data_IF_240385536216
#
_entry.id   IF_240385536216
#
_cell.length_a   1.000
_cell.length_b   1.000
_cell.length_c   1.000
_cell.angle_alpha   90.00
_cell.angle_beta   90.00
_cell.angle_gamma   90.00
#
_symmetry.space_group_name_H-M   'P 1'
#
loop_
_entity.id
_entity.type
_entity.pdbx_description
1 polymer ?
#
# COMPACT_ATOMS: atom_id res chain seq x y z
N UNK A 1 -4.16 28.45 30.36
CA UNK A 1 -3.91 29.81 29.41
C UNK A 1 -5.15 30.57 29.65
N UNK A 2 -6.31 30.07 30.16
CA UNK A 2 -7.31 30.96 30.57
C UNK A 2 -7.11 32.52 31.17
N UNK A 3 -7.63 32.99 30.46
CA UNK A 3 -7.97 34.14 30.40
C UNK A 3 -7.39 35.29 31.89
N UNK A 4 -8.54 34.87 32.96
CA UNK A 4 -8.70 35.13 34.05
C UNK A 4 -7.97 34.70 35.47
N UNK A 5 -7.35 33.25 34.87
CA UNK A 5 -6.11 33.11 35.86
C UNK A 5 -4.80 33.66 35.56
N UNK A 6 -4.61 34.47 33.60
CA UNK A 6 -3.52 34.69 33.47
C UNK A 6 -3.67 36.11 34.42
N UNK A 7 -5.06 36.87 34.60
CA UNK A 7 -5.16 38.61 34.60
C UNK A 7 -5.02 38.08 36.07
N UNK A 8 -5.11 37.17 37.31
CA UNK A 8 -5.26 37.48 38.47
C UNK A 8 -6.70 36.87 38.93
N UNK A 9 -7.62 37.13 38.22
CA UNK A 9 -9.16 37.59 38.84
C UNK A 9 -9.76 35.98 39.05
N UNK A 10 -9.06 34.79 39.18
CA UNK A 10 -9.95 33.77 39.79
C UNK A 10 -9.59 33.65 40.74
N UNK A 11 -11.10 32.73 41.51
CA UNK A 11 -11.67 33.22 42.80
C UNK A 11 -11.56 31.74 43.03
N UNK A 12 -12.06 31.17 44.67
CA UNK A 12 -11.99 29.72 44.92
C UNK A 12 -13.24 28.76 44.07
N UNK A 13 -14.14 29.43 43.22
CA UNK A 13 -14.78 29.24 42.50
C UNK A 13 -14.80 29.05 41.10
N UNK A 14 -13.03 29.55 40.93
CA UNK A 14 -12.83 29.53 39.45
C UNK A 14 -12.98 28.11 38.37
N UNK A 15 -12.36 27.02 39.40
CA UNK A 15 -13.03 25.90 38.01
C UNK A 15 -14.23 25.11 38.12
N UNK A 16 -15.35 25.55 39.01
CA UNK A 16 -16.65 25.37 39.33
C UNK A 16 -17.64 26.24 37.92
N UNK A 17 -17.04 27.74 37.67
CA UNK A 17 -17.68 28.25 36.67
C UNK A 17 -17.08 28.14 35.62
N UNK A 18 -15.91 27.30 35.23
CA UNK A 18 -15.11 27.25 34.01
C UNK A 18 -15.09 26.05 33.28
N UNK A 19 -16.37 25.28 33.20
CA UNK A 19 -16.57 23.78 33.02
C UNK A 19 -16.19 23.32 31.28
N UNK A 20 -15.77 24.42 30.43
CA UNK A 20 -14.58 24.23 29.36
C UNK A 20 -13.29 23.88 29.81
N UNK A 21 -12.83 24.26 31.22
CA UNK A 21 -11.77 23.56 31.87
C UNK A 21 -11.35 21.92 31.61
N UNK A 22 -12.81 21.83 31.79
CA UNK A 22 -12.93 20.05 32.04
C UNK A 22 -13.52 19.56 30.81
N UNK A 23 -13.08 20.17 29.58
CA UNK A 23 -13.86 19.68 28.68
C UNK A 23 -12.56 19.51 27.84
N UNK A 24 -11.53 17.86 28.07
CA UNK A 24 -10.49 17.20 27.86
C UNK A 24 -10.72 16.67 26.38
N UNK A 25 -10.45 17.70 25.46
CA UNK A 25 -10.50 17.09 24.10
C UNK A 25 -9.81 15.72 23.66
N UNK A 26 -9.94 14.85 23.20
CA UNK A 26 -9.00 13.70 23.14
C UNK A 26 -7.92 13.76 22.01
N UNK A 27 -6.86 14.44 22.23
CA UNK A 27 -5.62 14.72 20.96
C UNK A 27 -5.23 13.53 20.73
N UNK A 28 -5.79 13.23 19.61
CA UNK A 28 -5.32 12.30 18.66
C UNK A 28 -3.83 12.56 18.27
N UNK A 29 -3.20 11.95 18.84
CA UNK A 29 -1.33 12.27 18.35
C UNK A 29 -1.20 10.92 17.52
N UNK A 30 -1.04 10.59 16.22
CA UNK A 30 -0.25 9.54 15.50
C UNK A 30 1.29 9.38 16.16
N UNK A 31 1.61 10.20 16.68
CA UNK A 31 2.98 9.75 17.65
C UNK A 31 2.59 8.46 18.45
N UNK A 32 2.04 9.07 19.22
CA UNK A 32 1.94 8.17 20.53
C UNK A 32 1.16 6.65 20.03
N UNK A 33 0.40 6.68 18.90
CA UNK A 33 -0.20 5.55 18.11
C UNK A 33 1.60 4.55 18.00
N UNK A 34 2.18 5.07 17.01
CA UNK A 34 3.42 4.50 16.53
C UNK A 34 4.32 4.09 18.06
N UNK A 35 4.57 4.70 19.01
CA UNK A 35 5.22 4.32 20.15
C UNK A 35 4.54 3.28 20.92
N UNK A 36 3.40 3.08 20.87
CA UNK A 36 2.77 2.52 21.37
C UNK A 36 2.40 1.16 20.64
N UNK A 37 3.06 1.01 19.72
CA UNK A 37 3.05 0.01 18.78
C UNK A 37 4.47 -0.70 18.92
N UNK A 38 5.16 0.00 18.38
CA UNK A 38 6.91 -0.40 18.77
C UNK A 38 6.87 -0.60 20.49
N UNK A 39 6.35 -0.47 21.28
CA UNK A 39 6.23 -0.82 22.98
C UNK A 39 5.90 -1.88 22.44
N UNK A 40 4.76 -2.45 22.33
CA UNK A 40 4.02 -3.81 21.79
C UNK A 40 4.36 -4.72 21.39
N UNK A 41 5.27 -4.14 20.31
CA UNK A 41 5.88 -5.26 19.68
C UNK A 41 7.25 -6.37 20.37
N UNK A 42 7.71 -5.01 20.99
CA UNK A 42 9.04 -4.86 21.47
C UNK A 42 8.84 -5.87 22.76
N UNK A 43 7.39 -5.88 23.83
CA UNK A 43 7.91 -6.61 24.83
C UNK A 43 7.18 -7.93 24.36
N UNK A 44 5.79 -7.77 23.32
CA UNK A 44 4.95 -9.43 23.25
C UNK A 44 5.03 -9.90 21.75
N UNK A 45 6.64 -9.51 21.41
CA UNK A 45 6.60 -9.69 20.16
C UNK A 45 5.56 -9.35 18.45
N UNK A 46 5.65 -9.44 17.39
CA UNK A 46 5.08 -9.29 16.50
C UNK A 46 3.50 -9.90 16.48
N UNK A 47 2.50 -9.39 16.30
CA UNK A 47 1.53 -9.98 16.69
C UNK A 47 0.64 -11.09 15.70
N UNK A 48 1.30 -10.65 14.36
CA UNK A 48 1.60 -12.14 13.32
C UNK A 48 2.43 -13.28 13.52
N UNK A 49 1.78 -14.29 13.81
CA UNK A 49 3.32 -15.04 14.02
C UNK A 49 4.49 -15.23 13.08
N UNK A 50 5.64 -15.23 12.72
CA UNK A 50 6.57 -15.60 11.89
C UNK A 50 6.29 -17.22 11.42
N UNK A 51 6.54 -17.46 10.17
CA UNK A 51 6.43 -18.66 9.40
C UNK A 51 7.68 -18.92 9.46
N UNK A 52 8.49 -18.64 10.42
CA UNK A 52 10.14 -19.30 10.38
C UNK A 52 11.05 -18.76 11.51
N UNK A 53 12.08 -19.08 12.46
CA UNK A 53 12.93 -19.23 13.12
C UNK A 53 14.02 -18.43 12.62
N UNK A 54 14.27 -18.04 11.74
CA UNK A 54 14.91 -17.00 11.24
C UNK A 54 15.01 -15.49 11.23
N UNK A 55 15.98 -15.04 12.07
CA UNK A 55 16.12 -13.41 12.60
C UNK A 55 15.53 -12.53 11.44
N UNK A 56 15.18 -11.50 11.44
CA UNK A 56 15.36 -10.42 10.54
C UNK A 56 16.57 -9.89 9.91
N UNK A 57 17.11 -10.05 8.86
CA UNK A 57 17.82 -9.73 8.37
C UNK A 57 18.53 -7.83 8.65
N UNK A 58 20.02 -7.80 9.05
CA UNK A 58 20.12 -6.58 9.40
C UNK A 58 20.69 -5.50 7.90
N UNK A 59 20.59 -6.42 6.99
CA UNK A 59 21.20 -5.33 5.85
C UNK A 59 20.27 -4.73 5.67
N UNK A 60 20.19 -3.76 4.87
CA UNK A 60 19.44 -2.82 4.40
C UNK A 60 19.68 -2.76 2.87
N UNK A 61 18.58 -3.09 1.89
CA UNK A 61 18.60 -3.39 1.11
C UNK A 61 19.44 -1.97 0.14
N UNK A 62 20.35 -2.00 -0.69
CA UNK A 62 20.63 -0.80 -1.44
C UNK A 62 19.79 -0.92 -3.04
N UNK A 63 19.13 0.18 -3.13
CA UNK A 63 18.07 0.56 -4.34
C UNK A 63 19.11 0.66 -5.46
N UNK A 64 18.45 0.69 -6.80
CA UNK A 64 19.26 0.61 -7.92
C UNK A 64 19.44 2.13 -8.23
N UNK A 65 20.24 2.84 -9.05
CA UNK A 65 20.22 4.06 -9.36
C UNK A 65 19.17 4.41 -10.08
N UNK A 66 18.77 4.84 -10.25
CA UNK A 66 17.69 5.28 -11.61
C UNK A 66 18.46 6.85 -12.20
N UNK A 67 18.25 6.98 -13.69
CA UNK A 67 18.31 7.72 -14.41
C UNK A 67 17.48 9.12 -14.27
N UNK A 68 18.03 10.29 -14.24
CA UNK A 68 17.02 11.83 -13.96
C UNK A 68 16.29 12.21 -15.09
N UNK A 69 16.23 11.27 -16.03
CA UNK A 69 15.51 11.28 -17.62
C UNK A 69 14.26 11.07 -16.86
N UNK A 70 12.53 11.94 -17.88
CA UNK A 70 11.48 11.24 -17.66
C UNK A 70 11.35 10.05 -18.16
N UNK A 71 10.14 9.85 -17.25
CA UNK A 71 10.04 8.17 -17.58
C UNK A 71 9.57 7.85 -18.96
N UNK A 72 9.59 7.15 -19.30
CA UNK A 72 9.84 6.77 -21.04
C UNK A 72 8.41 5.76 -21.49
N UNK A 73 7.38 6.47 -22.44
CA UNK A 73 5.85 6.17 -22.32
C UNK A 73 6.26 4.18 -22.75
N UNK A 74 4.94 3.85 -21.64
CA UNK A 74 5.12 2.07 -22.08
C UNK A 74 3.58 1.68 -22.11
N UNK A 75 3.33 0.53 -22.20
CA UNK A 75 2.52 -0.34 -22.66
C UNK A 75 0.85 0.63 -22.35
N UNK A 76 1.26 0.64 -20.64
CA UNK A 76 -0.19 1.80 -20.20
C UNK A 76 -0.56 2.88 -21.22
N UNK A 77 0.14 3.42 -22.21
CA UNK A 77 -0.05 4.73 -22.60
C UNK A 77 -0.87 4.25 -23.97
N UNK A 78 -0.39 3.21 -24.46
CA UNK A 78 -0.93 2.52 -25.93
C UNK A 78 -2.70 1.72 -25.02
N UNK A 79 -2.32 1.62 -23.51
CA UNK A 79 -4.04 0.85 -23.34
C UNK A 79 -4.59 2.30 -23.42
N UNK A 80 -4.05 3.79 -22.69
CA UNK A 80 -5.16 4.61 -23.01
C UNK A 80 -5.53 5.31 -23.79
N UNK A 81 -4.51 5.40 -24.79
CA UNK A 81 -5.21 6.14 -26.05
C UNK A 81 -5.72 5.04 -27.40
N UNK A 82 -5.52 3.66 -27.17
CA UNK A 82 -5.84 3.35 -28.00
C UNK A 82 -7.25 2.21 -27.36
N UNK A 83 -7.68 2.07 -26.26
CA UNK A 83 -8.42 1.10 -25.66
C UNK A 83 -7.80 -0.01 -25.73
N UNK A 84 -8.76 -0.80 -24.92
CA UNK A 84 -8.74 -2.43 -25.16
C UNK A 84 -8.42 -3.37 -25.84
N UNK A 85 -9.17 -3.04 -27.22
CA UNK A 85 -9.28 -3.26 -28.41
C UNK A 85 -7.78 -3.10 -29.08
N UNK A 86 -7.53 -1.74 -29.36
CA UNK A 86 -6.20 -1.16 -29.94
C UNK A 86 -5.17 -1.81 -28.87
N UNK A 87 -4.85 -2.18 -27.59
CA UNK A 87 -4.12 -2.47 -26.93
C UNK A 87 -3.71 -3.91 -27.27
N UNK A 88 -4.99 -4.91 -27.11
CA UNK A 88 -4.80 -6.30 -27.82
C UNK A 88 -4.08 -6.42 -29.40
N UNK A 89 -4.50 -5.32 -29.90
CA UNK A 89 -3.93 -5.13 -31.57
C UNK A 89 -2.73 -5.18 -31.63
N UNK A 90 -1.91 -4.20 -30.68
CA UNK A 90 -0.74 -3.95 -30.47
C UNK A 90 0.28 -5.18 -29.79
N UNK A 91 -0.32 -6.36 -29.36
CA UNK A 91 0.02 -6.63 -28.39
C UNK A 91 0.36 -8.47 -29.76
N UNK A 92 -0.45 -8.44 -30.31
CA UNK A 92 -0.81 -9.60 -31.26
C UNK A 92 0.31 -8.78 -32.89
N UNK A 93 0.33 -7.84 -32.94
CA UNK A 93 1.45 -7.34 -33.55
C UNK A 93 2.76 -6.76 -32.98
N UNK A 94 3.25 -7.66 -32.00
CA UNK A 94 4.65 -7.13 -31.30
C UNK A 94 5.63 -8.10 -31.47
N UNK A 95 6.57 -8.25 -32.37
CA UNK A 95 7.09 -9.26 -32.84
C UNK A 95 8.22 -10.16 -31.81
N UNK A 96 8.26 -9.37 -30.71
CA UNK A 96 8.81 -10.00 -29.19
C UNK A 96 8.34 -10.69 -27.99
N UNK A 97 8.68 -11.73 -27.60
CA UNK A 97 7.84 -11.99 -26.69
C UNK A 97 7.84 -10.88 -25.38
N UNK A 98 6.45 -10.84 -24.45
CA UNK A 98 6.21 -9.98 -23.70
C UNK A 98 5.89 -10.83 -22.76
N UNK A 99 6.66 -9.88 -21.58
CA UNK A 99 6.88 -9.92 -19.93
C UNK A 99 5.75 -8.99 -18.82
N UNK A 100 5.16 -10.32 -18.33
CA UNK A 100 4.58 -10.03 -17.11
C UNK A 100 5.38 -10.21 -15.77
N UNK A 101 5.65 -8.90 -15.25
CA UNK A 101 5.87 -9.15 -13.78
C UNK A 101 5.62 -9.33 -12.75
N UNK A 102 5.43 -10.84 -12.19
CA UNK A 102 4.63 -11.16 -10.67
C UNK A 102 5.21 -11.09 -9.62
N UNK A 103 6.23 -10.41 -8.99
CA UNK A 103 7.41 -9.78 -7.89
C UNK A 103 5.93 -9.56 -7.07
N UNK A 104 5.59 -8.48 -7.49
CA UNK A 104 4.60 -7.81 -6.20
C UNK A 104 3.27 -8.23 -6.17
N UNK A 105 3.11 -9.64 -6.97
CA UNK A 105 1.46 -10.64 -6.27
C UNK A 105 1.85 -11.98 -6.08
N UNK A 106 1.97 -12.80 -7.35
CA UNK A 106 2.70 -13.81 -7.02
C UNK A 106 3.49 -14.45 -6.43
N UNK A 107 4.49 -13.97 -7.22
CA UNK A 107 5.80 -14.88 -6.31
C UNK A 107 6.09 -14.51 -4.56
N UNK A 108 5.87 -13.58 -4.36
CA UNK A 108 5.51 -13.29 -2.82
C UNK A 108 4.20 -14.09 -2.22
N UNK A 109 3.13 -14.23 -2.76
CA UNK A 109 2.06 -15.25 -2.28
C UNK A 109 2.63 -16.83 -2.42
N UNK A 110 3.56 -17.04 -3.33
CA UNK A 110 4.27 -18.42 -3.33
C UNK A 110 5.22 -18.92 -2.72
N UNK A 111 6.40 -17.37 -2.16
CA UNK A 111 7.34 -17.74 -1.21
C UNK A 111 6.92 -17.47 0.08
N UNK A 112 6.21 -16.51 0.04
CA UNK A 112 6.34 -15.64 1.05
C UNK A 112 4.49 -15.45 2.07
N UNK A 113 4.13 -16.13 1.62
CA UNK A 113 2.72 -16.47 2.31
C UNK A 113 1.86 -15.04 2.21
N UNK A 114 2.43 -14.12 0.85
CA UNK A 114 1.76 -13.20 0.98
C UNK A 114 1.61 -11.81 1.18
N UNK A 115 3.11 -12.03 2.07
CA UNK A 115 3.66 -10.91 3.29
C UNK A 115 4.40 -9.88 2.97
N UNK A 116 4.60 -9.72 1.50
CA UNK A 116 5.40 -8.62 1.17
C UNK A 116 4.54 -7.49 1.38
N UNK A 117 5.50 -6.09 2.01
CA UNK A 117 4.51 -5.13 2.60
C UNK A 117 5.14 -3.97 1.91
N UNK A 118 3.82 -2.81 1.46
CA UNK A 118 3.73 -1.83 0.79
C UNK A 118 4.99 -0.84 0.87
N UNK A 119 5.53 -0.91 1.82
CA UNK A 119 6.71 -0.66 2.24
C UNK A 119 7.80 -0.37 1.59
N UNK A 120 8.12 -1.97 0.99
CA UNK A 120 9.30 -2.82 0.21
C UNK A 120 9.04 -2.34 -1.34
N UNK A 121 7.62 -2.48 -1.72
CA UNK A 121 7.27 -2.57 -2.77
C UNK A 121 7.41 -0.85 -3.26
N UNK A 122 7.19 0.12 -2.87
CA UNK A 122 7.32 1.33 -3.27
C UNK A 122 8.45 1.71 -3.42
N UNK A 123 9.83 1.23 -2.39
CA UNK A 123 10.86 1.60 -2.49
C UNK A 123 11.70 1.15 -3.89
N UNK A 124 10.73 -0.21 -4.72
CA UNK A 124 11.63 -0.54 -5.89
C UNK A 124 10.61 0.64 -7.16
N UNK A 125 9.51 0.32 -6.39
CA UNK A 125 8.72 1.02 -7.46
C UNK A 125 9.26 2.14 -8.84
N UNK A 126 10.02 3.17 -8.12
CA UNK A 126 10.69 4.05 -9.55
C UNK A 126 11.79 3.37 -10.83
N UNK A 127 12.40 2.17 -10.24
CA UNK A 127 12.74 1.54 -11.08
C UNK A 127 12.40 1.35 -11.72
N UNK A 128 10.97 0.50 -11.33
CA UNK A 128 10.62 -0.33 -12.25
C UNK A 128 9.50 0.79 -13.54
N UNK A 129 9.12 2.09 -12.74
CA UNK A 129 8.94 2.89 -13.97
C UNK A 129 9.73 3.17 -15.18
N UNK A 130 10.95 3.23 -14.28
CA UNK A 130 11.98 3.95 -15.35
C UNK A 130 12.70 2.78 -16.16
N UNK A 131 13.16 1.71 -15.44
CA UNK A 131 14.30 0.84 -16.39
C UNK A 131 13.58 -0.28 -16.85
N UNK A 132 12.42 -0.98 -16.18
CA UNK A 132 11.34 -1.90 -16.65
C UNK A 132 10.22 -1.50 -17.44
N UNK A 133 10.43 0.10 -17.49
CA UNK A 133 9.32 0.70 -18.88
C UNK A 133 8.73 -0.19 -19.86
N UNK A 134 9.57 -1.39 -20.50
CA UNK A 134 8.85 -2.34 -21.57
C UNK A 134 7.90 -3.54 -21.06
N UNK A 135 8.08 -3.58 -19.92
CA UNK A 135 6.79 -4.97 -19.40
C UNK A 135 5.66 -4.36 -19.73
N UNK A 136 5.16 -5.48 -20.24
CA UNK A 136 3.34 -5.57 -20.53
C UNK A 136 2.76 -5.24 -19.20
N UNK A 137 3.16 -5.93 -18.31
CA UNK A 137 2.12 -5.40 -17.27
C UNK A 137 2.88 -5.51 -15.81
N UNK A 138 2.74 -5.01 -15.16
CA UNK A 138 3.07 -5.23 -13.33
C UNK A 138 1.41 -5.93 -12.44
N UNK A 139 2.01 -7.34 -12.26
CA UNK A 139 0.93 -8.17 -11.64
C UNK A 139 0.81 -7.47 -10.26
N UNK A 140 0.36 -6.78 -9.81
CA UNK A 140 0.48 -6.22 -8.20
C UNK A 140 -0.49 -6.31 -7.36
N UNK A 141 -1.81 -6.37 -7.67
CA UNK A 141 -2.99 -6.75 -7.23
C UNK A 141 -3.60 -7.75 -6.99
N UNK A 142 -5.13 -8.68 -6.50
CA UNK A 142 -6.03 -9.53 -6.49
C UNK A 142 -5.05 -10.52 -5.89
N UNK A 143 -5.71 -12.06 -6.11
CA UNK A 143 -5.29 -12.67 -5.45
C UNK A 143 -5.86 -12.76 -3.92
N UNK A 144 -4.55 -13.22 -3.00
CA UNK A 144 -4.79 -13.37 -1.74
C UNK A 144 -4.15 -11.91 -1.24
N UNK A 145 -3.73 -10.98 -1.84
CA UNK A 145 -3.27 -10.04 -1.39
C UNK A 145 -4.00 -9.05 -0.57
N UNK A 146 -5.06 -9.14 -1.33
CA UNK A 146 -6.47 -7.62 -0.87
C UNK A 146 -6.86 -8.63 0.55
N UNK A 147 -7.26 -9.86 0.69
CA UNK A 147 -7.10 -9.53 2.41
C UNK A 147 -5.93 -10.09 3.51
N UNK A 148 -5.03 -10.44 2.59
CA UNK A 148 -3.82 -10.61 3.52
C UNK A 148 -3.43 -8.80 3.69
N UNK A 149 -3.55 -8.11 3.59
CA UNK A 149 -3.15 -6.74 3.65
C UNK A 149 -3.83 -6.25 4.45
N UNK A 150 -5.26 -6.44 5.02
CA UNK A 150 -6.02 -6.08 6.04
C UNK A 150 -5.46 -6.95 7.32
N UNK A 151 -5.30 -8.04 6.86
CA UNK A 151 -6.15 -8.84 8.14
C UNK A 151 -4.38 -9.03 8.73
N UNK A 152 -3.10 -9.40 8.00
CA UNK A 152 -2.31 -9.59 8.99
C UNK A 152 -0.77 -8.49 8.65
N UNK A 153 -0.64 -7.62 7.51
CA UNK A 153 -0.34 -6.44 7.43
C UNK A 153 -0.65 -4.89 8.39
N UNK A 154 -1.95 -5.24 8.18
CA UNK A 154 -2.89 -4.12 8.42
C UNK A 154 -2.38 -3.06 7.61
N UNK A 155 -2.48 -3.09 6.53
CA UNK A 155 -2.29 -2.16 5.51
C UNK A 155 -3.49 -2.04 4.48
N UNK A 156 -4.02 -0.75 4.06
CA UNK A 156 -5.03 -1.21 3.30
C UNK A 156 -4.62 -1.29 2.02
N UNK A 157 -5.50 -1.98 0.74
CA UNK A 157 -4.72 -2.78 0.00
C UNK A 157 -5.16 -1.75 -1.43
N UNK A 158 -6.05 -1.03 -1.28
CA UNK A 158 -6.66 -0.09 -2.22
C UNK A 158 -5.04 1.43 -1.96
N UNK A 159 -4.89 1.60 -0.57
CA UNK A 159 -4.04 2.88 -0.78
C UNK A 159 -2.48 2.32 -1.46
N UNK A 160 -2.25 1.00 -0.94
CA UNK A 160 -0.99 0.36 -1.68
C UNK A 160 -0.81 0.53 -3.70
N UNK A 161 -2.72 0.40 -4.53
CA UNK A 161 -2.65 0.15 -5.65
C UNK A 161 -2.45 1.94 -5.51
N UNK A 162 -2.70 3.01 -5.17
CA UNK A 162 -2.76 4.18 -5.54
C UNK A 162 -1.49 4.73 -5.19
N UNK A 163 -0.45 4.53 -4.45
CA UNK A 163 0.32 4.77 -4.03
C UNK A 163 1.34 4.23 -5.37
N UNK A 164 1.19 2.66 -5.36
CA UNK A 164 1.95 2.19 -6.79
C UNK A 164 1.75 2.97 -7.88
N UNK A 165 0.19 3.10 -8.18
CA UNK A 165 0.16 3.50 -9.23
C UNK A 165 0.72 5.23 -9.80
N UNK A 166 0.93 5.60 -8.54
CA UNK A 166 1.62 7.11 -8.54
C UNK A 166 2.39 7.28 -9.43
N UNK A 167 3.53 6.08 -8.44
CA UNK A 167 5.13 5.72 -9.00
C UNK A 167 5.46 5.05 -10.11
N UNK A 168 4.31 4.24 -10.55
CA UNK A 168 4.65 3.62 -11.90
C UNK A 168 3.63 4.35 -12.62
N UNK A 169 3.78 4.99 -13.29
CA UNK A 169 2.58 5.42 -14.70
C UNK A 169 2.30 4.98 -15.69
N UNK A 170 3.23 4.29 -16.12
CA UNK A 170 3.78 4.07 -17.72
C UNK A 170 3.50 2.81 -17.77
N UNK A 171 3.37 1.39 -16.92
CA UNK A 171 3.15 0.30 -17.25
C UNK A 171 1.66 -0.05 -16.52
N UNK A 172 0.81 -0.75 -17.64
CA UNK A 172 -0.14 -1.40 -17.17
C UNK A 172 -0.71 -2.43 -15.88
N UNK A 173 -1.25 -2.06 -14.71
CA UNK A 173 -1.78 -2.90 -13.45
C UNK A 173 -2.41 -4.09 -13.82
N UNK A 174 -1.68 -5.66 -13.91
CA UNK A 174 -2.43 -6.66 -13.80
C UNK A 174 -2.72 -6.63 -12.29
N UNK A 175 -4.16 -7.74 -12.34
CA UNK A 175 -4.88 -8.42 -11.34
C UNK A 175 -4.89 -9.65 -11.44
N UNK A 176 -5.35 -11.21 -10.47
CA UNK A 176 -5.85 -12.07 -10.83
C UNK A 176 -7.08 -11.53 -9.81
N UNK A 177 -8.42 -12.14 -10.44
CA UNK A 177 -9.61 -11.88 -10.10
C UNK A 177 -10.66 -13.05 -10.52
N UNK A 178 -11.19 -13.50 -9.31
CA UNK A 178 -11.99 -14.97 -9.18
C UNK A 178 -13.84 -13.84 -9.43
N UNK A 179 -13.70 -14.98 -10.81
CA UNK A 179 -15.13 -14.09 -11.62
C UNK A 179 -16.52 -14.67 -10.87
N UNK A 180 -16.45 -15.18 -10.34
CA UNK A 180 -17.57 -15.42 -9.10
C UNK A 180 -17.73 -14.34 -8.02
N UNK A 181 -16.38 -14.09 -7.15
CA UNK A 181 -16.36 -13.37 -5.75
C UNK A 181 -15.10 -12.70 -5.73
N UNK A 182 -14.73 -12.13 -6.99
CA UNK A 182 -13.81 -11.10 -7.21
C UNK A 182 -12.51 -11.16 -6.55
N UNK A 183 -12.39 -10.46 -5.33
CA UNK A 183 -11.51 -11.03 -4.62
C UNK A 183 -11.95 -11.76 -2.83
N UNK A 184 -12.81 -12.20 -2.35
CA UNK A 184 -13.55 -12.49 -1.85
C UNK A 184 -13.77 -13.90 -1.57
N UNK A 185 -14.25 -14.11 -0.25
CA UNK A 185 -14.36 -16.02 0.10
C UNK A 185 -15.81 -16.18 0.21
N UNK A 186 -16.57 -15.42 -0.12
CA UNK A 186 -17.92 -15.64 -0.48
C UNK A 186 -18.42 -15.76 -1.23
N UNK A 187 -19.80 -16.22 -1.86
CA UNK A 187 -20.84 -15.65 -3.34
C UNK A 187 -21.01 -14.49 -2.76
N UNK A 188 -21.16 -13.66 -3.98
CA UNK A 188 -21.53 -12.29 -4.40
C UNK A 188 -22.58 -11.79 -5.36
N UNK A 189 -23.78 -11.60 -5.15
CA UNK A 189 -24.39 -11.09 -6.19
C UNK A 189 -23.91 -10.21 -6.82
N UNK A 190 -24.57 -10.29 -8.31
CA UNK A 190 -23.63 -9.48 -9.27
C UNK A 190 -23.53 -8.03 -8.77
N UNK A 191 -24.13 -7.24 -8.37
CA UNK A 191 -24.12 -5.64 -7.94
C UNK A 191 -22.95 -5.34 -7.11
N UNK A 192 -22.40 -6.73 -6.25
CA UNK A 192 -21.11 -6.31 -5.60
C UNK A 192 -20.30 -6.78 -6.81
N UNK A 193 -20.23 -7.67 -7.62
CA UNK A 193 -18.97 -7.71 -8.35
C UNK A 193 -19.12 -6.98 -9.82
N UNK A 194 -19.99 -6.39 -10.59
CA UNK A 194 -20.09 -5.99 -11.70
C UNK A 194 -20.97 -5.33 -11.83
#
# INVERSE_FOLDING_TARGET
SHTDFSNKFATTDFISNHPELSSVSAVEDPSIKILKFLGTVIVNGTPTPLGTTLKPSTLIPTLPIISNDSIIPGWKNILERDGPSGFAKAIVNHSKPLLTDTTLRDAHQSLLATRMRTFDMKRIAPFLAHDMSKLLSLECWGGATFDVALRFLYECPWQRLAELRELVPNIPFQMLLRGANAVGYKNYPDNVVF
#
